data_IF_019259017413
#
_entry.id   IF_019259017413
#
_cell.length_a   1.000
_cell.length_b   1.000
_cell.length_c   1.000
_cell.angle_alpha   90.00
_cell.angle_beta   90.00
_cell.angle_gamma   90.00
#
_symmetry.space_group_name_H-M   'P 1'
#
loop_
_entity.id
_entity.type
_entity.pdbx_description
1 polymer ?
2 non-polymer ?
3 water ?
#
# COMPACT_ATOMS: atom_id res chain seq x y z
N UNK A 5 11.20 -16.65 -4.40
CA UNK A 5 10.91 -16.31 -5.79
C UNK A 5 12.19 -16.00 -6.56
N UNK A 6 12.04 -15.40 -7.74
CA UNK A 6 13.16 -15.14 -8.60
C UNK A 6 13.68 -13.72 -8.56
N UNK A 7 12.87 -12.80 -8.03
CA UNK A 7 13.26 -11.40 -7.95
C UNK A 7 12.88 -10.80 -6.61
N UNK A 8 13.26 -9.54 -6.43
CA UNK A 8 12.92 -8.84 -5.20
C UNK A 8 11.41 -8.68 -5.08
N UNK A 9 10.91 -8.82 -3.86
CA UNK A 9 9.48 -8.74 -3.59
C UNK A 9 9.20 -7.35 -3.03
N UNK A 10 8.68 -6.46 -3.88
CA UNK A 10 8.28 -5.12 -3.47
C UNK A 10 6.77 -5.00 -3.30
N UNK A 11 6.02 -5.82 -4.02
CA UNK A 11 4.57 -5.80 -3.88
C UNK A 11 4.16 -6.16 -2.46
N UNK A 12 3.12 -5.51 -1.97
CA UNK A 12 2.65 -5.90 -0.64
C UNK A 12 1.63 -7.03 -0.77
N UNK A 13 1.71 -8.03 0.10
CA UNK A 13 0.82 -9.19 -0.02
C UNK A 13 -0.62 -8.84 0.31
N UNK A 14 -1.53 -9.53 -0.35
CA UNK A 14 -2.97 -9.42 -0.11
C UNK A 14 -3.52 -10.81 0.21
N UNK A 15 -4.48 -10.86 1.12
CA UNK A 15 -5.02 -12.12 1.64
C UNK A 15 -6.42 -12.30 1.11
N UNK A 16 -6.66 -13.44 0.45
CA UNK A 16 -7.96 -13.75 -0.10
C UNK A 16 -8.93 -14.26 0.95
N UNK A 17 -10.14 -14.60 0.48
CA UNK A 17 -11.17 -15.08 1.39
C UNK A 17 -10.83 -16.43 1.97
N UNK A 18 -10.17 -17.30 1.19
CA UNK A 18 -9.77 -18.62 1.64
C UNK A 18 -8.37 -18.64 2.23
N UNK A 19 -7.83 -17.48 2.60
CA UNK A 19 -6.51 -17.40 3.21
C UNK A 19 -5.36 -17.36 2.22
N UNK A 20 -5.64 -17.42 0.92
CA UNK A 20 -4.56 -17.39 -0.07
C UNK A 20 -3.84 -16.05 -0.03
N UNK A 21 -2.51 -16.11 -0.08
CA UNK A 21 -1.66 -14.92 -0.04
C UNK A 21 -1.21 -14.62 -1.46
N UNK A 22 -1.56 -13.44 -1.96
CA UNK A 22 -1.18 -12.99 -3.29
C UNK A 22 -0.10 -11.92 -3.17
N UNK A 23 0.94 -12.03 -3.99
CA UNK A 23 2.02 -11.05 -3.99
C UNK A 23 2.68 -11.07 -5.36
N UNK A 24 3.17 -9.91 -5.79
CA UNK A 24 3.94 -9.83 -7.01
C UNK A 24 5.42 -9.85 -6.75
N UNK A 25 6.20 -10.10 -7.81
CA UNK A 25 7.64 -10.19 -7.69
C UNK A 25 8.29 -9.61 -8.93
N UNK A 26 9.58 -9.32 -8.81
CA UNK A 26 10.34 -8.75 -9.93
C UNK A 26 10.66 -9.77 -11.00
N UNK A 27 10.25 -11.04 -10.84
CA UNK A 27 10.41 -12.05 -11.86
C UNK A 27 9.22 -12.10 -12.82
N UNK A 28 8.41 -11.04 -12.85
CA UNK A 28 7.27 -10.88 -13.76
C UNK A 28 6.08 -11.77 -13.41
N UNK A 29 6.05 -12.34 -12.21
CA UNK A 29 4.98 -13.24 -11.82
C UNK A 29 4.16 -12.66 -10.67
N UNK A 30 2.85 -12.94 -10.69
CA UNK A 30 1.99 -12.76 -9.54
C UNK A 30 1.78 -14.13 -8.89
N UNK A 31 2.10 -14.24 -7.61
CA UNK A 31 2.08 -15.51 -6.92
C UNK A 31 0.80 -15.66 -6.09
N UNK A 32 0.28 -16.89 -6.06
CA UNK A 32 -0.79 -17.27 -5.15
C UNK A 32 -0.26 -18.40 -4.28
N UNK A 33 -0.14 -18.15 -2.98
CA UNK A 33 0.49 -19.07 -2.06
C UNK A 33 -0.50 -19.39 -0.95
N UNK A 34 -0.63 -20.69 -0.64
CA UNK A 34 -1.54 -21.14 0.40
C UNK A 34 -1.01 -20.72 1.77
N UNK A 35 -1.87 -20.73 2.79
CA UNK A 35 -1.40 -20.42 4.15
C UNK A 35 -0.34 -21.39 4.66
N UNK A 36 -0.23 -22.59 4.08
CA UNK A 36 0.76 -23.57 4.53
C UNK A 36 2.10 -23.40 3.83
N UNK A 37 2.25 -22.42 2.94
CA UNK A 37 3.52 -22.15 2.31
C UNK A 37 3.74 -22.83 0.98
N UNK A 38 2.75 -23.53 0.44
CA UNK A 38 2.90 -24.23 -0.82
C UNK A 38 2.30 -23.41 -1.95
N UNK A 39 2.88 -23.57 -3.14
CA UNK A 39 2.46 -22.79 -4.29
C UNK A 39 1.09 -23.24 -4.79
N UNK A 40 0.18 -22.28 -4.97
CA UNK A 40 -1.11 -22.56 -5.57
C UNK A 40 -1.03 -22.38 -7.09
N UNK A 41 -0.63 -21.19 -7.53
CA UNK A 41 -0.33 -20.94 -8.94
C UNK A 41 0.46 -19.65 -9.04
N UNK A 42 1.05 -19.43 -10.21
CA UNK A 42 1.73 -18.18 -10.52
C UNK A 42 1.38 -17.75 -11.94
N UNK A 43 1.18 -16.45 -12.12
CA UNK A 43 0.70 -15.87 -13.37
C UNK A 43 1.77 -14.92 -13.90
N UNK A 44 2.19 -15.15 -15.14
CA UNK A 44 3.27 -14.38 -15.75
C UNK A 44 2.72 -13.12 -16.41
N UNK A 45 3.23 -11.96 -16.00
CA UNK A 45 2.98 -10.70 -16.66
C UNK A 45 4.17 -10.35 -17.54
N UNK A 46 4.05 -9.25 -18.29
CA UNK A 46 5.12 -8.87 -19.19
C UNK A 46 6.34 -8.35 -18.47
N UNK A 47 6.14 -7.54 -17.42
CA UNK A 47 7.25 -6.94 -16.71
C UNK A 47 7.18 -7.12 -15.21
N UNK A 48 8.02 -6.39 -14.48
CA UNK A 48 8.07 -6.48 -13.02
C UNK A 48 6.72 -6.08 -12.41
N UNK A 49 6.36 -6.77 -11.33
CA UNK A 49 5.10 -6.51 -10.63
C UNK A 49 5.38 -5.76 -9.33
N UNK A 50 5.39 -4.44 -9.39
CA UNK A 50 5.57 -3.60 -8.20
C UNK A 50 4.26 -3.29 -7.51
N UNK A 51 3.16 -3.23 -8.25
CA UNK A 51 1.87 -2.91 -7.67
C UNK A 51 1.43 -3.99 -6.69
N UNK A 52 0.81 -3.55 -5.59
CA UNK A 52 0.28 -4.50 -4.62
C UNK A 52 -1.10 -4.94 -5.06
N UNK A 53 -1.40 -6.25 -5.07
CA UNK A 53 -2.68 -6.71 -5.60
C UNK A 53 -3.84 -6.36 -4.67
N UNK A 54 -5.01 -6.19 -5.27
CA UNK A 54 -6.26 -5.99 -4.56
C UNK A 54 -7.24 -7.07 -4.99
N UNK A 55 -8.16 -7.41 -4.09
CA UNK A 55 -9.07 -8.53 -4.27
C UNK A 55 -10.50 -8.01 -4.22
N UNK A 56 -11.26 -8.28 -5.28
CA UNK A 56 -12.65 -7.91 -5.34
C UNK A 56 -13.54 -8.85 -4.54
N UNK A 57 -14.83 -8.51 -4.52
CA UNK A 57 -15.78 -9.28 -3.73
C UNK A 57 -16.02 -10.67 -4.32
N UNK A 58 -15.81 -10.86 -5.62
CA UNK A 58 -15.97 -12.16 -6.25
C UNK A 58 -14.67 -12.94 -6.35
N UNK A 59 -13.60 -12.46 -5.72
CA UNK A 59 -12.34 -13.16 -5.71
C UNK A 59 -11.36 -12.77 -6.80
N UNK A 60 -11.71 -11.83 -7.66
CA UNK A 60 -10.81 -11.41 -8.73
C UNK A 60 -9.63 -10.65 -8.15
N UNK A 61 -8.44 -10.96 -8.66
CA UNK A 61 -7.19 -10.33 -8.21
C UNK A 61 -6.81 -9.27 -9.23
N UNK A 62 -6.71 -8.02 -8.78
CA UNK A 62 -6.31 -6.91 -9.62
C UNK A 62 -4.91 -6.46 -9.23
N UNK A 63 -4.00 -6.42 -10.20
CA UNK A 63 -2.62 -6.01 -9.96
C UNK A 63 -2.10 -5.31 -11.20
N UNK A 64 -1.18 -4.36 -10.98
CA UNK A 64 -0.56 -3.63 -12.06
C UNK A 64 0.83 -4.17 -12.35
N UNK A 65 1.27 -3.97 -13.58
CA UNK A 65 2.57 -4.45 -14.04
C UNK A 65 3.31 -3.34 -14.77
N UNK A 66 4.64 -3.48 -14.83
CA UNK A 66 5.45 -2.51 -15.54
C UNK A 66 5.28 -2.59 -17.05
N UNK A 67 4.52 -3.57 -17.56
CA UNK A 67 4.24 -3.70 -18.98
C UNK A 67 3.05 -2.84 -19.43
N UNK A 68 2.64 -1.87 -18.61
CA UNK A 68 1.60 -0.87 -18.84
C UNK A 68 0.19 -1.41 -18.56
N UNK A 69 0.03 -2.71 -18.26
CA UNK A 69 -1.29 -3.31 -18.16
C UNK A 69 -1.74 -3.41 -16.71
N UNK A 70 -3.04 -3.23 -16.50
CA UNK A 70 -3.72 -3.59 -15.26
C UNK A 70 -4.38 -4.94 -15.46
N UNK A 71 -4.00 -5.91 -14.63
CA UNK A 71 -4.44 -7.30 -14.80
C UNK A 71 -5.60 -7.62 -13.87
N UNK A 72 -6.57 -8.36 -14.39
CA UNK A 72 -7.63 -8.97 -13.59
C UNK A 72 -7.53 -10.47 -13.77
N UNK A 73 -7.28 -11.18 -12.67
CA UNK A 73 -6.99 -12.61 -12.71
C UNK A 73 -8.03 -13.34 -11.89
N UNK A 74 -8.63 -14.37 -12.49
CA UNK A 74 -9.60 -15.19 -11.79
C UNK A 74 -8.94 -15.96 -10.66
N UNK A 75 -9.71 -16.40 -9.67
CA UNK A 75 -9.12 -17.16 -8.56
C UNK A 75 -8.42 -18.45 -8.99
N UNK A 76 -8.70 -18.97 -10.18
CA UNK A 76 -8.02 -20.17 -10.65
C UNK A 76 -6.68 -19.88 -11.31
N UNK A 77 -6.24 -18.63 -11.33
CA UNK A 77 -4.96 -18.28 -11.90
C UNK A 77 -4.96 -17.97 -13.37
N UNK A 78 -6.12 -17.84 -14.00
CA UNK A 78 -6.22 -17.56 -15.42
C UNK A 78 -6.69 -16.13 -15.64
N UNK A 79 -6.31 -15.58 -16.80
CA UNK A 79 -6.61 -14.20 -17.11
C UNK A 79 -8.11 -13.98 -17.28
N UNK A 80 -8.63 -12.94 -16.61
CA UNK A 80 -9.98 -12.47 -16.89
C UNK A 80 -9.94 -11.41 -17.98
N UNK A 81 -9.14 -10.36 -17.77
CA UNK A 81 -8.90 -9.35 -18.80
C UNK A 81 -7.70 -8.51 -18.37
N UNK A 82 -7.14 -7.79 -19.33
CA UNK A 82 -6.07 -6.83 -19.08
C UNK A 82 -6.43 -5.51 -19.76
N UNK A 83 -6.08 -4.41 -19.11
CA UNK A 83 -6.40 -3.09 -19.63
C UNK A 83 -5.16 -2.38 -20.15
N UNK B 5 -3.09 0.59 -20.75
CA UNK B 5 -2.65 1.97 -20.60
C UNK B 5 -1.39 2.24 -21.42
N UNK B 6 -0.83 3.43 -21.25
CA UNK B 6 0.38 3.81 -21.96
C UNK B 6 1.52 4.16 -21.04
N UNK B 7 1.59 3.49 -19.89
CA UNK B 7 2.64 3.75 -18.93
C UNK B 7 2.64 2.70 -17.84
N UNK B 8 3.78 2.56 -17.19
CA UNK B 8 3.94 1.55 -16.14
C UNK B 8 2.97 1.84 -14.99
N UNK B 9 2.42 0.76 -14.43
CA UNK B 9 1.42 0.84 -13.38
C UNK B 9 2.12 0.52 -12.07
N UNK B 10 2.55 1.55 -11.34
CA UNK B 10 3.16 1.38 -10.03
C UNK B 10 2.16 1.50 -8.90
N UNK B 11 1.06 2.21 -9.13
CA UNK B 11 0.03 2.36 -8.10
C UNK B 11 -0.66 1.02 -7.83
N UNK B 12 -1.05 0.83 -6.58
CA UNK B 12 -1.80 -0.37 -6.22
C UNK B 12 -3.30 -0.09 -6.33
N UNK B 13 -4.06 -0.95 -6.99
CA UNK B 13 -5.46 -0.62 -7.27
C UNK B 13 -6.34 -0.65 -6.02
N UNK B 14 -7.41 0.12 -6.08
CA UNK B 14 -8.45 0.12 -5.06
C UNK B 14 -9.80 -0.14 -5.71
N UNK B 15 -10.66 -0.89 -5.03
CA UNK B 15 -11.93 -1.33 -5.58
C UNK B 15 -13.06 -0.53 -4.94
N UNK B 16 -13.87 0.11 -5.77
CA UNK B 16 -15.04 0.82 -5.28
C UNK B 16 -16.12 -0.13 -4.79
N UNK B 17 -17.12 0.46 -4.13
CA UNK B 17 -18.21 -0.33 -3.59
C UNK B 17 -19.05 -0.98 -4.68
N UNK B 18 -19.05 -0.42 -5.88
CA UNK B 18 -19.77 -1.02 -7.01
C UNK B 18 -18.87 -1.89 -7.89
N UNK B 19 -17.62 -2.11 -7.50
CA UNK B 19 -16.70 -2.92 -8.25
C UNK B 19 -15.73 -2.16 -9.13
N UNK B 20 -15.81 -0.83 -9.16
CA UNK B 20 -14.92 -0.05 -10.00
C UNK B 20 -13.49 -0.11 -9.48
N UNK B 21 -12.54 -0.33 -10.38
CA UNK B 21 -11.13 -0.44 -10.04
C UNK B 21 -10.46 0.89 -10.34
N UNK B 22 -9.81 1.48 -9.33
CA UNK B 22 -9.09 2.73 -9.47
C UNK B 22 -7.59 2.46 -9.31
N UNK B 23 -6.80 2.96 -10.27
CA UNK B 23 -5.35 2.79 -10.21
C UNK B 23 -4.70 3.92 -10.98
N UNK B 24 -3.51 4.32 -10.51
CA UNK B 24 -2.73 5.34 -11.18
C UNK B 24 -1.68 4.74 -12.10
N UNK B 25 -1.19 5.55 -13.02
CA UNK B 25 -0.21 5.10 -14.00
C UNK B 25 0.82 6.19 -14.22
N UNK B 26 1.93 5.82 -14.86
CA UNK B 26 3.02 6.75 -15.14
C UNK B 26 2.71 7.69 -16.30
N UNK B 27 1.56 7.53 -16.97
CA UNK B 27 1.14 8.45 -18.01
C UNK B 27 0.30 9.60 -17.46
N UNK B 28 0.47 9.93 -16.17
CA UNK B 28 -0.14 11.08 -15.49
C UNK B 28 -1.64 10.91 -15.26
N UNK B 29 -2.17 9.70 -15.38
CA UNK B 29 -3.62 9.47 -15.31
C UNK B 29 -3.97 8.60 -14.11
N UNK B 30 -5.09 8.93 -13.47
CA UNK B 30 -5.76 8.01 -12.55
C UNK B 30 -6.93 7.38 -13.31
N UNK B 31 -6.93 6.05 -13.38
CA UNK B 31 -7.88 5.31 -14.20
C UNK B 31 -9.03 4.77 -13.35
N UNK B 32 -10.19 4.63 -13.99
CA UNK B 32 -11.35 3.97 -13.41
C UNK B 32 -11.84 2.93 -14.41
N UNK B 33 -11.87 1.67 -13.98
CA UNK B 33 -12.15 0.55 -14.88
C UNK B 33 -13.33 -0.23 -14.35
N UNK B 34 -14.25 -0.58 -15.24
CA UNK B 34 -15.38 -1.42 -14.89
C UNK B 34 -14.91 -2.84 -14.56
N UNK B 35 -15.72 -3.62 -13.84
CA UNK B 35 -15.37 -5.03 -13.62
C UNK B 35 -15.21 -5.83 -14.90
N UNK B 36 -15.73 -5.33 -16.03
CA UNK B 36 -15.59 -6.00 -17.31
C UNK B 36 -14.30 -5.63 -18.04
N UNK B 37 -13.52 -4.69 -17.49
CA UNK B 37 -12.24 -4.34 -18.06
C UNK B 37 -12.24 -3.15 -19.00
N UNK B 38 -13.35 -2.44 -19.13
CA UNK B 38 -13.44 -1.30 -20.01
C UNK B 38 -13.39 -0.01 -19.20
N UNK B 39 -12.98 1.07 -19.88
CA UNK B 39 -12.67 2.32 -19.22
C UNK B 39 -13.95 3.04 -18.80
N UNK B 40 -14.11 3.25 -17.49
CA UNK B 40 -15.13 4.17 -16.99
C UNK B 40 -14.76 5.60 -17.33
N UNK B 41 -13.64 6.08 -16.79
CA UNK B 41 -13.11 7.40 -17.13
C UNK B 41 -11.65 7.44 -16.72
N UNK B 42 -11.01 8.55 -17.05
CA UNK B 42 -9.61 8.78 -16.75
C UNK B 42 -9.39 10.26 -16.44
N UNK B 43 -8.58 10.53 -15.43
CA UNK B 43 -8.37 11.88 -14.91
C UNK B 43 -6.91 12.26 -15.06
N UNK B 44 -6.65 13.41 -15.68
CA UNK B 44 -5.30 13.84 -16.02
C UNK B 44 -4.72 14.66 -14.87
N UNK B 45 -3.68 14.13 -14.24
CA UNK B 45 -2.88 14.89 -13.29
C UNK B 45 -1.67 15.46 -14.03
N UNK B 46 -0.76 16.10 -13.30
CA UNK B 46 0.38 16.76 -13.91
C UNK B 46 1.61 15.89 -14.01
N UNK B 47 1.66 14.82 -13.23
CA UNK B 47 2.83 13.95 -13.24
C UNK B 47 2.50 12.50 -12.97
N UNK B 48 3.53 11.68 -12.80
CA UNK B 48 3.32 10.25 -12.56
C UNK B 48 2.52 10.03 -11.29
N UNK B 49 1.64 9.02 -11.33
CA UNK B 49 0.78 8.71 -10.20
C UNK B 49 1.29 7.44 -9.52
N UNK B 50 2.25 7.60 -8.61
CA UNK B 50 2.77 6.49 -7.85
C UNK B 50 1.96 6.19 -6.60
N UNK B 51 1.18 7.15 -6.12
CA UNK B 51 0.35 6.94 -4.96
C UNK B 51 -0.77 5.96 -5.26
N UNK B 52 -1.17 5.20 -4.24
CA UNK B 52 -2.28 4.27 -4.39
C UNK B 52 -3.57 4.92 -3.92
N UNK B 53 -4.61 4.93 -4.74
CA UNK B 53 -5.82 5.69 -4.38
C UNK B 53 -6.55 5.08 -3.20
N UNK B 54 -7.15 5.95 -2.40
CA UNK B 54 -8.03 5.56 -1.29
C UNK B 54 -9.43 6.05 -1.58
N UNK B 55 -10.42 5.26 -1.16
CA UNK B 55 -11.82 5.52 -1.45
C UNK B 55 -12.53 5.93 -0.17
N UNK B 56 -13.21 7.08 -0.22
CA UNK B 56 -13.93 7.59 0.94
C UNK B 56 -15.27 6.90 1.12
N UNK B 57 -15.91 7.24 2.24
CA UNK B 57 -17.23 6.67 2.52
C UNK B 57 -18.28 7.15 1.53
N UNK B 58 -18.11 8.35 0.99
CA UNK B 58 -19.05 8.89 0.03
C UNK B 58 -18.65 8.59 -1.41
N UNK B 59 -17.59 7.81 -1.62
CA UNK B 59 -17.16 7.44 -2.96
C UNK B 59 -16.06 8.29 -3.55
N UNK B 60 -15.57 9.30 -2.83
CA UNK B 60 -14.51 10.15 -3.34
C UNK B 60 -13.19 9.37 -3.39
N UNK B 61 -12.46 9.55 -4.49
CA UNK B 61 -11.19 8.88 -4.71
C UNK B 61 -10.07 9.88 -4.44
N UNK B 62 -9.19 9.55 -3.50
CA UNK B 62 -8.06 10.40 -3.13
C UNK B 62 -6.77 9.73 -3.58
N UNK B 63 -5.94 10.49 -4.32
CA UNK B 63 -4.66 9.97 -4.78
C UNK B 63 -3.70 11.15 -4.92
N UNK B 64 -2.43 10.89 -4.64
CA UNK B 64 -1.38 11.88 -4.81
C UNK B 64 -0.65 11.70 -6.14
N UNK B 65 0.00 12.77 -6.58
CA UNK B 65 0.71 12.76 -7.84
C UNK B 65 2.06 13.44 -7.66
N UNK B 66 2.94 13.22 -8.64
CA UNK B 66 4.27 13.81 -8.61
C UNK B 66 4.26 15.31 -8.84
N UNK B 67 3.10 15.90 -9.13
CA UNK B 67 2.98 17.33 -9.38
C UNK B 67 2.63 18.13 -8.12
N UNK B 68 3.01 17.63 -6.95
CA UNK B 68 2.90 18.27 -5.64
C UNK B 68 1.50 18.22 -5.03
N UNK B 69 0.51 17.65 -5.71
CA UNK B 69 -0.89 17.79 -5.31
C UNK B 69 -1.45 16.48 -4.79
N UNK B 70 -2.31 16.58 -3.79
CA UNK B 70 -3.20 15.49 -3.38
C UNK B 70 -4.57 15.76 -3.98
N UNK B 71 -5.06 14.81 -4.77
CA UNK B 71 -6.27 15.01 -5.55
C UNK B 71 -7.46 14.34 -4.89
N UNK B 72 -8.62 14.99 -5.00
CA UNK B 72 -9.91 14.41 -4.62
C UNK B 72 -10.81 14.43 -5.84
N UNK B 73 -11.31 13.25 -6.22
CA UNK B 73 -12.04 13.10 -7.47
C UNK B 73 -13.40 12.49 -7.18
N UNK B 74 -14.45 13.09 -7.74
CA UNK B 74 -15.79 12.56 -7.62
C UNK B 74 -15.90 11.25 -8.39
N UNK B 75 -16.85 10.38 -8.03
CA UNK B 75 -16.96 9.08 -8.70
C UNK B 75 -17.25 9.18 -10.19
N UNK B 76 -17.69 10.32 -10.70
CA UNK B 76 -17.93 10.49 -12.13
C UNK B 76 -16.69 10.94 -12.89
N UNK B 77 -15.57 11.15 -12.21
CA UNK B 77 -14.31 11.43 -12.86
C UNK B 77 -13.89 12.87 -12.96
N UNK B 78 -14.61 13.79 -12.33
CA UNK B 78 -14.28 15.20 -12.38
C UNK B 78 -13.82 15.67 -11.01
N UNK B 79 -12.97 16.70 -11.02
CA UNK B 79 -12.21 17.05 -9.83
C UNK B 79 -13.11 17.64 -8.75
N UNK B 80 -12.97 17.12 -7.53
CA UNK B 80 -13.59 17.74 -6.37
C UNK B 80 -12.75 18.93 -5.87
N UNK B 81 -11.50 18.66 -5.51
CA UNK B 81 -10.55 19.69 -5.13
C UNK B 81 -9.16 19.09 -5.18
N UNK B 82 -8.15 19.96 -5.12
CA UNK B 82 -6.76 19.53 -5.07
C UNK B 82 -6.04 20.34 -4.01
N UNK B 83 -5.09 19.68 -3.33
CA UNK B 83 -4.32 20.33 -2.27
C UNK B 83 -2.83 20.32 -2.60
N UNK C 5 14.64 1.93 15.87
CA UNK C 5 15.12 1.30 14.65
C UNK C 5 16.18 2.14 13.94
N UNK C 6 16.73 1.58 12.87
CA UNK C 6 17.75 2.28 12.09
C UNK C 6 17.76 1.89 10.63
N UNK C 7 17.24 2.76 9.78
CA UNK C 7 17.17 2.53 8.35
C UNK C 7 15.93 3.17 7.79
N UNK C 8 15.99 3.54 6.52
CA UNK C 8 14.85 4.18 5.86
C UNK C 8 13.65 3.23 5.87
N UNK C 9 12.51 3.76 6.31
CA UNK C 9 11.30 2.96 6.49
C UNK C 9 10.39 3.25 5.30
N UNK C 10 10.43 2.36 4.30
CA UNK C 10 9.55 2.46 3.15
C UNK C 10 8.32 1.57 3.28
N UNK C 11 8.41 0.51 4.09
CA UNK C 11 7.25 -0.32 4.35
C UNK C 11 6.16 0.49 5.02
N UNK C 12 4.94 0.34 4.54
CA UNK C 12 3.81 0.97 5.20
C UNK C 12 3.34 0.07 6.34
N UNK C 13 3.11 0.62 7.53
CA UNK C 13 2.85 -0.23 8.70
C UNK C 13 1.46 -0.84 8.68
N UNK C 14 1.37 -2.05 9.23
CA UNK C 14 0.12 -2.74 9.43
C UNK C 14 -0.15 -2.88 10.93
N UNK C 15 -1.43 -2.93 11.28
CA UNK C 15 -1.86 -2.92 12.68
C UNK C 15 -2.53 -4.24 12.99
N UNK C 16 -2.04 -4.93 14.02
CA UNK C 16 -2.62 -6.19 14.45
C UNK C 16 -3.90 -5.99 15.25
N UNK C 17 -4.49 -7.11 15.65
CA UNK C 17 -5.72 -7.06 16.43
C UNK C 17 -5.49 -6.42 17.79
N UNK C 18 -4.39 -6.76 18.46
CA UNK C 18 -4.07 -6.20 19.75
C UNK C 18 -3.44 -4.82 19.66
N UNK C 19 -3.36 -4.24 18.46
CA UNK C 19 -2.76 -2.93 18.27
C UNK C 19 -1.28 -2.94 17.95
N UNK C 20 -0.68 -4.12 17.78
CA UNK C 20 0.74 -4.19 17.45
C UNK C 20 0.96 -3.65 16.04
N UNK C 21 1.95 -2.75 15.91
CA UNK C 21 2.26 -2.10 14.64
C UNK C 21 3.45 -2.82 14.02
N UNK C 22 3.25 -3.40 12.84
CA UNK C 22 4.30 -4.11 12.13
C UNK C 22 4.78 -3.28 10.95
N UNK C 23 6.09 -3.14 10.81
CA UNK C 23 6.68 -2.37 9.74
C UNK C 23 8.06 -2.93 9.41
N UNK C 24 8.46 -2.81 8.15
CA UNK C 24 9.77 -3.23 7.72
C UNK C 24 10.69 -2.03 7.51
N UNK C 25 11.99 -2.32 7.46
CA UNK C 25 12.98 -1.28 7.29
C UNK C 25 14.13 -1.81 6.46
N UNK C 26 15.04 -0.92 6.08
CA UNK C 26 16.17 -1.29 5.25
C UNK C 26 17.27 -2.01 6.02
N UNK C 27 17.15 -2.11 7.34
CA UNK C 27 18.13 -2.83 8.15
C UNK C 27 17.93 -4.35 8.10
N UNK C 28 17.12 -4.84 7.17
CA UNK C 28 16.80 -6.24 6.92
C UNK C 28 15.84 -6.81 7.95
N UNK C 29 15.24 -5.98 8.80
CA UNK C 29 14.43 -6.44 9.92
C UNK C 29 12.95 -6.15 9.68
N UNK C 30 12.11 -7.09 10.06
CA UNK C 30 10.68 -6.83 10.23
C UNK C 30 10.43 -6.50 11.70
N UNK C 31 9.71 -5.42 11.96
CA UNK C 31 9.60 -4.85 13.28
C UNK C 31 8.18 -4.99 13.80
N UNK C 32 8.05 -5.49 15.04
CA UNK C 32 6.78 -5.54 15.75
C UNK C 32 6.88 -4.64 16.97
N UNK C 33 6.07 -3.59 17.00
CA UNK C 33 6.13 -2.57 18.05
C UNK C 33 4.79 -2.52 18.76
N UNK C 34 4.84 -2.44 20.08
CA UNK C 34 3.62 -2.33 20.88
C UNK C 34 3.05 -0.91 20.75
N UNK C 35 1.76 -0.74 21.03
CA UNK C 35 1.14 0.59 20.87
C UNK C 35 1.79 1.68 21.71
N UNK C 36 2.57 1.34 22.73
CA UNK C 36 3.21 2.35 23.56
C UNK C 36 4.50 2.89 22.95
N UNK C 37 5.02 2.26 21.90
CA UNK C 37 6.26 2.68 21.27
C UNK C 37 7.47 1.84 21.61
N UNK C 38 7.30 0.75 22.35
CA UNK C 38 8.39 -0.12 22.73
C UNK C 38 8.46 -1.32 21.80
N UNK C 39 9.67 -1.89 21.69
CA UNK C 39 9.87 -3.03 20.83
C UNK C 39 9.24 -4.28 21.42
N UNK C 40 8.63 -5.10 20.56
CA UNK C 40 8.12 -6.41 20.95
C UNK C 40 9.03 -7.53 20.48
N UNK C 41 9.43 -7.52 19.22
CA UNK C 41 10.43 -8.44 18.68
C UNK C 41 10.85 -7.94 17.31
N UNK C 42 11.90 -8.58 16.77
CA UNK C 42 12.39 -8.26 15.44
C UNK C 42 12.82 -9.55 14.76
N UNK C 43 12.50 -9.67 13.48
CA UNK C 43 12.87 -10.84 12.68
C UNK C 43 13.79 -10.39 11.55
N UNK C 44 14.87 -11.14 11.35
CA UNK C 44 15.90 -10.80 10.38
C UNK C 44 15.67 -11.55 9.08
N UNK C 45 15.60 -10.83 7.97
CA UNK C 45 15.56 -11.41 6.64
C UNK C 45 16.94 -11.28 6.00
N UNK C 46 17.04 -11.65 4.73
CA UNK C 46 18.28 -11.57 3.99
C UNK C 46 18.46 -10.32 3.15
N UNK C 47 17.56 -9.36 3.25
CA UNK C 47 17.68 -8.15 2.45
C UNK C 47 16.72 -7.09 2.96
N UNK C 48 16.70 -5.97 2.25
CA UNK C 48 15.83 -4.87 2.62
C UNK C 48 14.37 -5.26 2.49
N UNK C 49 13.54 -4.71 3.36
CA UNK C 49 12.11 -5.00 3.42
C UNK C 49 11.36 -3.76 2.98
N UNK C 50 11.00 -3.69 1.70
CA UNK C 50 10.18 -2.61 1.18
C UNK C 50 8.70 -2.99 1.08
N UNK C 51 8.39 -4.28 1.09
CA UNK C 51 7.01 -4.72 1.05
C UNK C 51 6.28 -4.32 2.33
N UNK C 52 5.03 -3.91 2.19
CA UNK C 52 4.28 -3.63 3.41
C UNK C 52 3.67 -4.91 3.96
N UNK C 53 3.72 -5.13 5.27
CA UNK C 53 3.24 -6.40 5.82
C UNK C 53 1.73 -6.51 5.76
N UNK C 54 1.26 -7.75 5.64
CA UNK C 54 -0.15 -8.08 5.68
C UNK C 54 -0.36 -9.12 6.77
N UNK C 55 -1.50 -9.02 7.47
CA UNK C 55 -1.78 -9.86 8.63
C UNK C 55 -2.89 -10.83 8.29
N UNK C 56 -2.67 -12.11 8.59
CA UNK C 56 -3.65 -13.13 8.33
C UNK C 56 -4.72 -13.20 9.41
N UNK C 57 -5.67 -14.11 9.21
CA UNK C 57 -6.79 -14.24 10.12
C UNK C 57 -6.35 -14.77 11.49
N UNK C 58 -5.35 -15.65 11.52
CA UNK C 58 -4.84 -16.19 12.77
C UNK C 58 -3.63 -15.42 13.30
N UNK C 59 -3.37 -14.22 12.77
CA UNK C 59 -2.29 -13.38 13.25
C UNK C 59 -0.98 -13.50 12.50
N UNK C 60 -0.91 -14.36 11.49
CA UNK C 60 0.33 -14.52 10.73
C UNK C 60 0.66 -13.24 9.97
N UNK C 61 1.93 -12.87 9.99
CA UNK C 61 2.42 -11.65 9.36
C UNK C 61 3.17 -12.02 8.11
N UNK C 62 2.64 -11.62 6.95
CA UNK C 62 3.28 -11.88 5.67
C UNK C 62 3.94 -10.62 5.15
N UNK C 63 5.18 -10.75 4.69
CA UNK C 63 5.93 -9.61 4.16
C UNK C 63 7.03 -10.16 3.26
N UNK C 64 7.39 -9.37 2.25
CA UNK C 64 8.43 -9.75 1.32
C UNK C 64 9.74 -9.02 1.59
N UNK C 65 10.81 -9.54 0.99
CA UNK C 65 12.13 -8.98 1.18
C UNK C 65 12.88 -9.00 -0.14
N UNK C 66 13.97 -8.23 -0.20
CA UNK C 66 14.82 -8.20 -1.39
C UNK C 66 15.64 -9.45 -1.56
N UNK C 67 15.60 -10.39 -0.62
CA UNK C 67 16.29 -11.67 -0.74
C UNK C 67 15.49 -12.71 -1.49
N UNK C 68 14.48 -12.29 -2.25
CA UNK C 68 13.62 -13.08 -3.14
C UNK C 68 12.52 -13.84 -2.40
N UNK C 69 12.44 -13.76 -1.07
CA UNK C 69 11.53 -14.58 -0.31
C UNK C 69 10.32 -13.80 0.18
N UNK C 70 9.19 -14.48 0.27
CA UNK C 70 8.04 -14.00 1.03
C UNK C 70 8.02 -14.72 2.36
N UNK C 71 7.98 -13.95 3.44
CA UNK C 71 8.10 -14.49 4.79
C UNK C 71 6.73 -14.60 5.45
N UNK C 72 6.46 -15.75 6.05
CA UNK C 72 5.32 -15.92 6.95
C UNK C 72 5.87 -16.10 8.36
N UNK C 73 5.47 -15.22 9.27
CA UNK C 73 6.05 -15.14 10.60
C UNK C 73 4.92 -15.18 11.62
N UNK C 74 5.07 -16.05 12.63
CA UNK C 74 4.08 -16.18 13.69
C UNK C 74 3.99 -14.88 14.49
N UNK C 75 2.87 -14.65 15.17
CA UNK C 75 2.75 -13.43 16.00
C UNK C 75 3.79 -13.33 17.10
N UNK C 76 4.37 -14.45 17.54
CA UNK C 76 5.42 -14.40 18.56
C UNK C 76 6.77 -13.99 18.00
N UNK C 77 6.92 -13.91 16.69
CA UNK C 77 8.14 -13.44 16.08
C UNK C 77 9.06 -14.50 15.54
N UNK C 78 8.57 -15.70 15.24
CA UNK C 78 9.41 -16.76 14.72
C UNK C 78 8.90 -17.25 13.37
N UNK C 79 9.82 -17.80 12.58
CA UNK C 79 9.53 -18.17 11.21
C UNK C 79 8.50 -19.28 11.14
N UNK C 80 7.44 -19.04 10.37
CA UNK C 80 6.48 -20.08 10.03
C UNK C 80 6.91 -20.83 8.78
N UNK C 81 7.19 -20.10 7.70
CA UNK C 81 7.79 -20.64 6.48
C UNK C 81 8.21 -19.47 5.60
N UNK C 82 9.05 -19.76 4.62
CA UNK C 82 9.44 -18.79 3.61
C UNK C 82 9.37 -19.43 2.23
N UNK C 83 8.91 -18.66 1.26
CA UNK C 83 8.72 -19.15 -0.10
C UNK C 83 9.68 -18.48 -1.07
N UNK D 5 0.67 21.18 -1.50
CA UNK D 5 1.95 20.82 -0.89
C UNK D 5 3.12 21.30 -1.75
N UNK D 6 4.34 21.06 -1.27
CA UNK D 6 5.53 21.48 -1.99
C UNK D 6 6.50 20.35 -2.25
N UNK D 7 6.00 19.12 -2.28
CA UNK D 7 6.84 17.97 -2.54
C UNK D 7 6.07 16.89 -3.25
N UNK D 8 6.81 15.98 -3.88
CA UNK D 8 6.19 14.85 -4.56
C UNK D 8 5.50 13.93 -3.55
N UNK D 9 4.28 13.52 -3.89
CA UNK D 9 3.44 12.74 -2.99
C UNK D 9 3.54 11.28 -3.42
N UNK D 10 4.34 10.51 -2.67
CA UNK D 10 4.46 9.07 -2.89
C UNK D 10 3.60 8.26 -1.96
N UNK D 11 3.43 8.73 -0.72
CA UNK D 11 2.63 8.01 0.25
C UNK D 11 1.21 7.80 -0.26
N UNK D 12 0.63 6.67 0.10
CA UNK D 12 -0.76 6.52 -0.33
C UNK D 12 -1.70 7.00 0.76
N UNK D 13 -2.74 7.74 0.41
CA UNK D 13 -3.59 8.35 1.44
C UNK D 13 -4.34 7.32 2.25
N UNK D 14 -4.50 7.62 3.54
CA UNK D 14 -5.33 6.85 4.45
C UNK D 14 -6.42 7.74 5.01
N UNK D 15 -7.63 7.19 5.15
CA UNK D 15 -8.80 7.95 5.53
C UNK D 15 -9.22 7.56 6.93
N UNK D 16 -9.35 8.56 7.81
CA UNK D 16 -9.70 8.31 9.19
C UNK D 16 -11.17 8.03 9.40
N UNK D 17 -11.53 7.87 10.68
CA UNK D 17 -12.92 7.55 11.02
C UNK D 17 -13.87 8.67 10.62
N UNK D 18 -13.44 9.91 10.75
CA UNK D 18 -14.27 11.06 10.43
C UNK D 18 -14.08 11.56 9.00
N UNK D 19 -13.25 10.90 8.21
CA UNK D 19 -13.00 11.30 6.84
C UNK D 19 -11.74 12.11 6.62
N UNK D 20 -10.91 12.28 7.65
CA UNK D 20 -9.66 13.02 7.49
C UNK D 20 -8.68 12.23 6.64
N UNK D 21 -8.10 12.89 5.65
CA UNK D 21 -7.17 12.26 4.72
C UNK D 21 -5.75 12.54 5.19
N UNK D 22 -4.99 11.47 5.44
CA UNK D 22 -3.59 11.57 5.84
C UNK D 22 -2.72 11.07 4.69
N UNK D 23 -1.68 11.83 4.36
CA UNK D 23 -0.75 11.42 3.32
C UNK D 23 0.57 12.12 3.57
N UNK D 24 1.67 11.40 3.33
CA UNK D 24 2.99 11.98 3.44
C UNK D 24 3.44 12.62 2.14
N UNK D 25 4.58 13.30 2.21
CA UNK D 25 5.11 14.01 1.06
C UNK D 25 6.62 14.10 1.17
N UNK D 26 7.25 14.45 0.06
CA UNK D 26 8.71 14.57 0.01
C UNK D 26 9.21 15.84 0.69
N UNK D 27 8.31 16.74 1.10
CA UNK D 27 8.71 17.97 1.79
C UNK D 27 8.90 17.76 3.28
N UNK D 28 9.05 16.51 3.72
CA UNK D 28 9.33 16.05 5.09
C UNK D 28 8.09 16.06 5.97
N UNK D 29 6.91 16.39 5.45
CA UNK D 29 5.73 16.59 6.28
C UNK D 29 4.71 15.46 6.09
N UNK D 30 4.02 15.13 7.18
CA UNK D 30 2.82 14.31 7.14
C UNK D 30 1.63 15.26 7.20
N UNK D 31 0.89 15.37 6.09
CA UNK D 31 -0.24 16.29 6.01
C UNK D 31 -1.51 15.63 6.53
N UNK D 32 -2.40 16.46 7.05
CA UNK D 32 -3.75 16.04 7.44
C UNK D 32 -4.74 17.01 6.82
N UNK D 33 -5.61 16.50 5.97
CA UNK D 33 -6.50 17.32 5.15
C UNK D 33 -7.94 17.01 5.52
N UNK D 34 -8.75 18.06 5.66
CA UNK D 34 -10.17 17.92 5.89
C UNK D 34 -10.88 17.48 4.62
N UNK D 35 -12.05 16.84 4.74
CA UNK D 35 -12.78 16.41 3.53
C UNK D 35 -13.14 17.52 2.57
N UNK D 36 -13.04 18.79 2.97
CA UNK D 36 -13.36 19.90 2.08
C UNK D 36 -12.15 20.43 1.31
N UNK D 37 -10.98 19.84 1.51
CA UNK D 37 -9.79 20.26 0.78
C UNK D 37 -8.97 21.34 1.44
N UNK D 38 -9.07 21.50 2.76
CA UNK D 38 -8.31 22.50 3.48
C UNK D 38 -7.46 21.82 4.56
N UNK D 39 -6.32 22.45 4.85
CA UNK D 39 -5.37 21.88 5.80
C UNK D 39 -5.96 21.84 7.21
N UNK D 40 -5.81 20.70 7.87
CA UNK D 40 -6.11 20.58 9.30
C UNK D 40 -4.86 20.77 10.15
N UNK D 41 -3.79 20.05 9.84
CA UNK D 41 -2.49 20.23 10.46
C UNK D 41 -1.47 19.47 9.65
N UNK D 42 -0.20 19.78 9.91
CA UNK D 42 0.91 19.08 9.28
C UNK D 42 2.01 18.88 10.30
N UNK D 43 2.64 17.71 10.26
CA UNK D 43 3.70 17.33 11.18
C UNK D 43 4.97 17.07 10.40
N UNK D 44 6.09 17.55 10.92
CA UNK D 44 7.36 17.51 10.22
C UNK D 44 8.23 16.38 10.75
N UNK D 45 8.78 15.59 9.85
CA UNK D 45 9.77 14.57 10.17
C UNK D 45 11.15 15.05 9.69
N UNK D 46 12.15 14.18 9.84
CA UNK D 46 13.50 14.52 9.45
C UNK D 46 13.91 13.97 8.11
N UNK D 47 12.94 13.65 7.27
CA UNK D 47 13.23 13.10 5.96
C UNK D 47 11.97 12.92 5.16
N UNK D 48 12.14 12.39 3.96
CA UNK D 48 11.01 12.17 3.07
C UNK D 48 10.07 11.11 3.65
N UNK D 49 8.77 11.32 3.47
CA UNK D 49 7.75 10.42 3.97
C UNK D 49 7.22 9.63 2.79
N UNK D 50 7.70 8.39 2.64
CA UNK D 50 7.24 7.50 1.58
C UNK D 50 6.36 6.38 2.11
N UNK D 51 6.42 6.08 3.40
CA UNK D 51 5.53 5.09 4.00
C UNK D 51 4.09 5.58 3.92
N UNK D 52 3.17 4.64 3.70
CA UNK D 52 1.79 5.11 3.71
C UNK D 52 1.22 4.99 5.12
N UNK D 53 0.48 5.99 5.58
CA UNK D 53 0.03 6.01 6.98
C UNK D 53 -0.96 4.90 7.29
N UNK D 54 -0.93 4.45 8.53
CA UNK D 54 -1.88 3.48 9.07
C UNK D 54 -2.55 4.08 10.31
N UNK D 55 -3.85 3.88 10.42
CA UNK D 55 -4.66 4.50 11.47
C UNK D 55 -5.14 3.42 12.41
N UNK D 56 -4.97 3.65 13.72
CA UNK D 56 -5.38 2.71 14.72
C UNK D 56 -6.84 2.86 15.10
N UNK D 57 -7.28 1.99 16.03
CA UNK D 57 -8.67 2.03 16.47
C UNK D 57 -8.97 3.33 17.20
N UNK D 58 -8.05 3.83 18.00
CA UNK D 58 -8.24 5.06 18.74
C UNK D 58 -7.85 6.30 17.95
N UNK D 59 -7.55 6.15 16.66
CA UNK D 59 -7.27 7.29 15.80
C UNK D 59 -5.81 7.63 15.61
N UNK D 60 -4.89 6.89 16.24
CA UNK D 60 -3.48 7.17 16.11
C UNK D 60 -3.01 6.88 14.69
N UNK D 61 -2.23 7.80 14.13
CA UNK D 61 -1.73 7.69 12.76
C UNK D 61 -0.26 7.30 12.82
N UNK D 62 0.06 6.12 12.31
CA UNK D 62 1.43 5.63 12.26
C UNK D 62 1.97 5.74 10.85
N UNK D 63 3.25 6.13 10.74
CA UNK D 63 3.88 6.32 9.44
C UNK D 63 5.39 6.33 9.64
N UNK D 64 6.13 5.81 8.66
CA UNK D 64 7.56 5.85 8.67
C UNK D 64 8.12 7.00 7.85
N UNK D 65 9.44 7.18 7.95
CA UNK D 65 10.11 8.24 7.24
C UNK D 65 11.56 7.84 6.98
N UNK D 66 12.21 8.58 6.08
CA UNK D 66 13.59 8.30 5.71
C UNK D 66 14.58 8.61 6.81
N UNK D 67 14.14 9.28 7.88
CA UNK D 67 15.04 9.65 8.97
C UNK D 67 15.15 8.54 10.00
N UNK D 68 14.96 7.29 9.57
CA UNK D 68 15.14 6.05 10.33
C UNK D 68 14.02 5.79 11.33
N UNK D 69 13.01 6.65 11.44
CA UNK D 69 12.05 6.58 12.52
C UNK D 69 10.69 6.08 12.04
N UNK D 70 9.94 5.47 12.96
CA UNK D 70 8.53 5.19 12.80
C UNK D 70 7.77 6.11 13.74
N UNK D 71 6.85 6.90 13.19
CA UNK D 71 6.18 7.94 13.96
C UNK D 71 4.76 7.52 14.33
N UNK D 72 4.34 7.92 15.53
CA UNK D 72 2.96 7.77 15.98
C UNK D 72 2.42 9.17 16.27
N UNK D 73 1.31 9.52 15.65
CA UNK D 73 0.77 10.87 15.74
C UNK D 73 -0.68 10.81 16.18
N UNK D 74 -1.02 11.60 17.19
CA UNK D 74 -2.39 11.71 17.63
C UNK D 74 -3.20 12.49 16.60
N UNK D 75 -4.51 12.27 16.54
CA UNK D 75 -5.34 13.01 15.56
C UNK D 75 -5.29 14.52 15.72
N UNK D 76 -4.77 15.04 16.85
CA UNK D 76 -4.63 16.49 16.98
C UNK D 76 -3.50 17.02 16.11
N UNK D 77 -2.49 16.20 15.83
CA UNK D 77 -1.34 16.61 15.05
C UNK D 77 -0.04 16.64 15.80
N UNK D 78 -0.04 16.30 17.09
CA UNK D 78 1.15 16.32 17.91
C UNK D 78 1.72 14.91 18.08
N UNK D 79 3.01 14.84 18.37
CA UNK D 79 3.71 13.57 18.44
C UNK D 79 3.21 12.74 19.62
N UNK D 80 2.92 11.46 19.36
CA UNK D 80 2.65 10.50 20.42
C UNK D 80 3.96 9.85 20.87
N UNK D 81 4.68 9.23 19.96
CA UNK D 81 6.01 8.70 20.20
C UNK D 81 6.66 8.40 18.85
N UNK D 82 7.97 8.16 18.87
CA UNK D 82 8.71 7.78 17.69
C UNK D 82 9.65 6.63 18.04
N UNK D 83 9.87 5.76 17.06
CA UNK D 83 10.69 4.57 17.26
C UNK D 83 11.75 4.45 16.18
X LIG E 1 16.17 0.79 -13.27
X LIG E 1 14.08 0.16 -12.14
X LIG E 1 18.08 9.47 -4.79
X LIG E 1 14.28 10.38 -6.07
X LIG E 1 20.20 3.79 -3.86
X LIG E 1 17.83 -0.75 -10.87
X LIG E 1 15.79 -1.37 -9.76
X LIG E 1 13.99 6.44 -14.20
X LIG E 1 18.16 3.19 -2.74
X LIG E 1 11.95 5.83 -13.08
X LIG E 1 18.11 8.85 -2.33
X LIG E 1 14.02 0.78 -14.61
X LIG E 1 19.48 -1.46 -5.52
X LIG E 1 15.97 8.85 -3.69
X LIG E 1 12.68 11.05 -11.44
X LIG E 1 14.31 12.26 -7.66
X LIG E 1 19.62 4.88 -1.72
X LIG E 1 17.85 -2.64 -9.27
X LIG E 1 12.53 4.75 -15.23
X LIG E 1 17.07 11.07 -3.07
X LIG E 1 15.07 -1.43 -13.87
X LIG E 1 20.31 -0.32 -3.39
X LIG E 1 11.94 9.77 -13.70
X LIG E 1 15.42 12.51 -5.39
X LIG E 1 16.73 -2.88 -11.54
X LIG E 1 20.35 2.44 -1.76
X LIG E 1 11.83 7.20 -15.19
X LIG E 1 20.55 9.55 -3.54
X LIG E 1 16.38 1.52 -15.92
X LIG E 1 21.83 -0.76 -6.84
X LIG E 1 15.09 11.79 -12.64
X LIG E 1 11.60 0.08 -13.35
X LIG E 1 15.73 8.10 -1.05
X LIG E 1 10.33 10.40 -10.10
X LIG E 1 17.10 -2.25 -4.23
X LIG E 1 19.46 11.86 -4.32
X LIG E 1 17.49 -0.78 -15.16
X LIG E 1 22.72 0.43 -4.63
X LIG E 1 14.28 10.66 -14.91
X LIG E 1 12.70 -2.23 -12.58
X LIG E 1 14.64 10.41 -1.81
X LIG E 1 9.49 9.20 -12.31
X LIG E 1 17.96 -1.05 -2.01
X LIG E 1 16.71 12.97 -8.96
X LIG E 1 20.14 1.00 -5.55
X LIG E 1 22.01 5.64 -2.98
X LIG E 1 20.26 -1.92 -10.54
X LIG E 1 14.91 5.44 -16.56
X LIG E 1 15.47 -3.41 -7.98
X LIG E 1 10.12 4.02 -13.96
X LIG E 1 11.88 11.60 -6.40
X LIG E 1 17.24 4.15 -0.40
X LIG E 1 17.85 13.31 -6.59
X LIG E 1 19.10 -2.24 -12.89
X LIG E 1 22.80 3.11 -2.98
X LIG E 1 18.06 0.34 -4.42
X LIG E 1 14.15 7.97 -16.56
X LIG E 1 14.32 -3.71 -10.35
X LIG E 1 13.03 11.90 -4.05
X LIG E 1 9.38 6.55 -13.97
X LIG E 1 18.03 1.64 -0.36
X LIG E 1 19.53 11.23 -1.79
X LIG E 1 15.30 -0.79 -16.57
X LIG E 1 22.07 -2.10 -4.60
X LIG E 1 12.83 12.52 -13.81
X LIG E 1 12.60 -1.59 -15.12
X LIG E 1 14.06 9.25 -12.48
X LIG E 1 16.81 10.41 -0.39
X LIG E 1 10.20 11.73 -12.37
X LIG E 1 19.40 -2.93 -3.12
X LIG E 1 15.68 14.64 -7.17
X LIG E 1 19.13 -4.22 -11.19
X LIG E 1 22.17 4.27 -0.72
X LIG E 1 12.61 6.15 -17.64
X LIG E 1 16.50 -5.03 -9.77
X LIG E 1 13.02 13.89 -5.77
X LIG E 1 10.00 5.37 -16.22
X LIG E 1 12.00 8.62 -11.39
X LIG E 1 19.53 3.48 0.70
X LIG E 1 19.16 10.92 -6.87
X LIG E 1 18.90 0.49 -13.20
X LIG E 1 22.17 2.89 -5.65
X LIG E 1 15.87 8.51 -14.47
X LIG E 1 13.00 -1.31 -10.04
X LIG E 1 13.22 9.17 -3.76
X LIG E 1 9.99 6.75 -11.28
X LIG E 1 16.29 1.06 -2.44
X LIG E 1 20.55 7.52 -1.79
X LIG E 1 16.36 10.98 -7.14
X LIG E 1 14.43 13.00 -10.35
X LIG E 1 14.15 2.88 -16.52
X LIG E 1 20.30 -2.64 -7.96
X LIG E 1 11.59 2.11 -15.13
X LIG E 1 17.75 -3.43 -6.56
X LIG E 1 17.97 6.74 -0.44
X LIG E 1 11.88 12.26 -8.98
X LIG E 1 17.50 13.72 -3.93
X LIG E 1 17.08 -3.35 -14.32
X LIG E 1 22.51 0.63 -1.90
X LIG E 1 17.29 9.60 -3.48
X LIG E 1 14.86 0.05 -13.45
X LIG E 1 19.51 -0.10 -4.68
X LIG E 1 12.61 9.70 -12.28
X LIG E 1 15.11 11.52 -6.55
X LIG E 1 17.04 -1.90 -10.39
X LIG E 1 19.58 3.55 -2.53
X LIG E 1 12.58 6.08 -14.42
X LIG E 1 20.07 10.16 -5.35
X LIG E 1 12.31 10.20 -5.08
X LIG E 1 19.79 -0.54 -11.86
X LIG E 1 14.04 -2.30 -8.79
X LIG E 1 22.22 4.42 -4.52
X LIG E 1 16.49 2.63 -1.41
X LIG E 1 15.68 6.94 -15.54
X LIG E 1 9.94 5.22 -12.41
X LIG E 1 20.21 9.44 -1.71
X LIG E 1 17.34 8.58 -0.21
X LIG E 1 14.75 1.05 -16.74
X LIG E 1 14.29 8.44 -2.36
X LIG E 1 11.92 0.18 -15.20
X LIG E 1 21.34 -2.49 -6.31
X LIG E 1 18.51 -3.38 -4.76
X LIG E 1 13.70 12.95 -12.15
X LIG E 1 10.86 12.13 -10.63
X LIG E 1 15.13 13.99 -8.88
X LIG E 1 12.26 13.17 -7.36
X LIG E 1 21.53 6.02 -1.20
X LIG E 1 19.91 -3.52 -9.59
X LIG E 1 17.07 -4.39 -8.06
X LIG E 1 17.82 1.20 -14.63
X LIG E 1 13.46 4.49 -17.28
X LIG E 1 18.68 5.15 0.32
X LIG E 1 10.62 3.64 -15.75
X LIG E 1 18.68 12.63 -2.85
X LIG E 1 15.79 11.78 -1.35
X LIG E 1 16.32 -2.14 -15.61
X LIG E 1 13.47 -3.00 -14.07
X LIG E 1 22.52 -0.76 -3.23
X LIG E 1 19.67 -1.65 -1.67
X LIG E 1 12.57 11.26 -15.28
X LIG E 1 12.10 -0.54 -11.55
X LIG E 1 9.73 10.39 -13.70
X LIG E 1 16.77 14.34 -5.57
X LIG E 1 13.87 13.50 -4.05
X LIG E 1 18.27 -3.84 -12.91
X LIG E 1 15.41 -4.72 -11.38
X LIG E 1 22.58 2.45 -1.31
X LIG E 1 19.73 1.57 0.25
X LIG E 1 12.47 8.06 -17.20
X LIG E 1 9.60 7.20 -15.63
X LIG E 1 22.10 1.15 -6.47
X LIG E 1 16.43 -0.63 -3.35
X LIG E 1 15.74 10.16 -13.53
X LIG E 1 10.04 8.48 -10.45
X LIG E 1 18.12 11.88 -8.12
X LIG E 1 12.13 9.77 -16.40
X LIG E 1 14.66 -4.09 -13.00
X LIG E 1 15.05 13.00 -2.65
X LIG E 1 9.67 9.00 -15.04
X LIG E 1 20.09 -0.11 -0.57
X LIG E 1 19.19 9.13 -0.10
X LIG E 1 12.91 0.49 -16.83
X LIG E 1 20.21 -3.85 -5.54
X LIG E 1 12.01 13.47 -11.39
X LIG E 1 13.29 14.44 -8.44
X LIG E 1 18.91 -4.80 -8.54
X LIG E 1 20.41 6.03 0.39
X LIG E 1 11.73 3.60 -17.33
X LIG E 1 17.39 12.91 -1.42
X LIG E 1 14.74 -3.27 -15.53
X LIG E 1 21.60 -1.84 -1.90
X LIG E 1 10.65 11.45 -15.05
X LIG E 1 15.19 14.85 -4.53
X LIG E 1 16.98 -5.22 -12.43
X LIG E 1 21.66 1.85 0.31
X LIG E 1 10.53 7.81 -17.25
X LIG E 1 20.27 8.53 -6.08
X LIG E 1 17.76 2.87 -13.96
X LIG E 1 21.21 1.70 -7.93
X LIG E 1 16.70 9.63 -12.10
X LIG E 1 11.91 1.08 -10.79
X LIG E 1 14.35 6.77 -3.03
X LIG E 1 10.92 7.93 -8.98
X LIG E 1 15.40 -0.13 -4.75
X LIG E 1 18.01 10.60 -9.29
X LIG E 1 21.41 5.50 -5.63
X LIG E 1 20.09 0.79 -10.78
X LIG E 1 16.68 5.91 -14.55
X LIG E 1 14.14 -1.05 -7.59
X LIG E 1 10.72 4.13 -11.31
X LIG E 1 11.98 8.89 -6.17
X LIG E 1 15.40 3.65 -2.31
X LIG E 1 21.61 10.87 -5.63
X LIG E 1 19.07 1.32 -15.81
X LIG E 1 23.72 1.07 -7.08
X LIG E 1 16.91 11.06 -14.42
X LIG E 1 10.58 -1.29 -11.21
X LIG E 1 13.02 8.32 -1.20
X LIG E 1 8.40 8.49 -9.92
X LIG E 1 15.30 -1.46 -2.34
X LIG E 1 19.39 12.87 -8.82
X LIG E 1 21.34 -0.68 -12.67
X LIG E 1 23.88 4.91 -4.73
X LIG E 1 16.78 7.38 -16.84
X LIG E 1 12.74 -3.30 -8.16
X LIG E 1 10.80 10.36 -4.22
X LIG E 1 8.24 4.83 -12.17
X LIG E 1 15.29 2.29 -0.17
X LIG E 1 21.71 9.88 -0.99
X LIG E 1 15.08 1.15 -18.42
X LIG E 1 22.64 -3.48 -6.83
X LIG E 1 14.26 14.50 -12.64
X LIG E 1 10.40 -0.24 -15.90
X LIG E 1 17.00 8.46 1.46
X LIG E 1 9.54 13.13 -10.17
X LIG E 1 17.99 -4.94 -4.28
X LIG E 1 15.49 15.45 -9.77
X LIG E 1 21.41 -4.39 -9.70
X LIG E 1 22.89 6.90 -0.57
X LIG E 1 13.97 4.16 -18.92
X LIG E 1 16.70 -5.86 -7.18
X LIG E 1 10.77 14.07 -7.29
X LIG E 1 9.25 2.75 -16.36
X LIG E 1 18.17 5.47 1.96
X LIG E 1 19.83 13.88 -2.45
X LIG E 1 17.10 -2.81 -17.02
X LIG E 1 24.15 -1.31 -2.98
X LIG E 1 12.86 12.42 -16.55
X LIG E 1 12.31 -4.24 -14.46
X LIG E 1 15.02 12.44 0.06
X LIG E 1 8.11 10.97 -13.93
X LIG E 1 19.41 -2.78 -0.37
X LIG E 1 17.54 15.90 -5.66
X LIG E 1 19.39 -4.84 -13.82
X LIG E 1 24.22 2.50 -0.68
X LIG E 1 12.71 8.57 -18.86
X LIG E 1 14.64 -6.29 -11.29
X LIG E 1 12.77 14.51 -3.15
X LIG E 1 7.97 7.17 -16.27
X LIG E 1 19.50 1.03 1.91
#
# INVERSE_FOLDING_TARGET
GSHMTGGSVHSSPAIGQDGTIYVGSNDHYLYAINPNGKLKWKFETGGSVHSSPAIGQDGTIYVGSNDHYLYAINPNGKLKWKFE
GSHMTGGSVHSSPAIGQDGTIYVGSNDHYLYAINPNGKLKWKFETGGSVHSSPAIGQDGTIYVGSNDHYLYAINPNGKLKWKFE
GSHMTGGSVHSSPAIGQDGTIYVGSNDHYLYAINPNGKLKWKFETGGSVHSSPAIGQDGTIYVGSNDHYLYAINPNGKLKWKFE
GSHMTGGSVHSSPAIGQDGTIYVGSNDHYLYAINPNGKLKWKFETGGSVHSSPAIGQDGTIYVGSNDHYLYAINPNGKLKWKFE
IR0 O3 O4 O1 O10 O11 O12 O13 O14 O15 O16 O17 O18 O19 O2 O20 O21 O22 O23 O24 O25 O26 O27 O28 O29 O30 O31 O32 O33 O34 O35 O36 O37 O38 O39 O40 O41 O42 O43 O44 O45 O46 O47 O48 O49 O5 O50 O51 O52 O53 O54 O55 O56 O57 O58 O59 O6 O60 O61 O62 O63 O64 O65 O66 O67 O68 O69 O7 O70 O71 O72 O73 O74 O75 O76 O77 O78 O79 O8 O80 O81 O82 O83 O84 O85 O86 O87 O88 O89 O9 O90 O91 O92 O93 O94 O95 O96 O97 O98 O99 P1 P2 P3 P4 P5 P6 P7 P8 W1 W10 W11 W12 W13 W14 W15 W16 W17 W18 W19 W2 W20 W21 W22 W23 W24 W25 W26 W27 W28 W29 W3 W30 W31 W32 W33 W34 W35 W36 W37 W38 W39 W4 W40 W41 W42 W43 W44 W45 W46 W47 W48 W5 W6 W7 W8 W9 O100 O101 O102 O103 O104 O105 O106 O107 O108 O109 O110 O111 O112 O113 O114 O115 O116 O117 O118 O119 O120 O121 O122 O123 O124 O125 O126 O127 O128 O129 O130 O131 O132 O133 O134 O135 O136 O137 O138 O139 O140 O141 O142 O143 O144 O145 O146 O147 O148 O149 O150 O151 O152 O153 O154 O155 O156 O157 O158 O159 O160 O161 O162 O163 O164 O165 O166 O167 O168 O169 O170 O171 O172 O173 O174 O175 O176 O177 O178 O179 O180 O181 O182 O183 O184
#
